data_IF_954646103414
#
_entry.id   IF_954646103414
#
_cell.length_a   1.000
_cell.length_b   1.000
_cell.length_c   1.000
_cell.angle_alpha   90.00
_cell.angle_beta   90.00
_cell.angle_gamma   90.00
#
_symmetry.space_group_name_H-M   'P 1'
#
loop_
_entity.id
_entity.type
_entity.pdbx_description
1 polymer ?
#
# COMPACT_ATOMS: atom_id res chain seq x y z
N UNK A 1 -28.69 -28.03 -28.38
CA UNK A 1 -29.50 -27.14 -28.88
C UNK A 1 -30.04 -26.24 -28.00
N UNK A 2 -30.48 -26.76 -26.60
CA UNK A 2 -30.98 -25.45 -25.06
C UNK A 2 -29.97 -24.53 -24.78
N UNK A 3 -28.43 -24.75 -25.31
CA UNK A 3 -27.73 -24.20 -24.71
C UNK A 3 -28.03 -22.22 -25.21
N UNK A 4 -28.36 -22.24 -26.29
CA UNK A 4 -28.67 -20.84 -27.02
C UNK A 4 -29.58 -19.86 -26.15
N UNK A 5 -30.85 -20.45 -26.07
CA UNK A 5 -31.49 -19.66 -25.48
C UNK A 5 -30.90 -19.36 -23.78
N UNK A 6 -30.57 -20.34 -23.18
CA UNK A 6 -30.20 -20.17 -21.52
C UNK A 6 -28.84 -19.16 -21.79
N UNK A 7 -27.88 -19.31 -23.04
CA UNK A 7 -26.88 -17.94 -22.98
C UNK A 7 -27.22 -16.63 -23.14
N UNK A 8 -28.35 -16.73 -24.25
CA UNK A 8 -29.03 -15.66 -24.85
C UNK A 8 -29.86 -14.71 -23.27
N UNK A 9 -30.32 -15.52 -22.46
CA UNK A 9 -31.11 -15.51 -21.37
C UNK A 9 -29.84 -14.82 -20.09
N UNK A 10 -29.00 -15.85 -19.90
CA UNK A 10 -28.02 -14.98 -19.17
C UNK A 10 -27.17 -13.60 -19.21
N UNK A 11 -27.01 -13.40 -20.99
CA UNK A 11 -26.35 -12.13 -21.36
C UNK A 11 -27.26 -10.93 -21.11
N UNK A 12 -28.69 -11.57 -21.12
CA UNK A 12 -29.50 -9.93 -21.25
C UNK A 12 -30.02 -9.81 -19.67
N UNK A 13 -29.67 -10.72 -18.64
CA UNK A 13 -29.46 -10.73 -17.08
C UNK A 13 -28.48 -10.11 -16.97
N UNK A 14 -27.36 -10.60 -17.23
CA UNK A 14 -25.87 -10.07 -16.49
C UNK A 14 -25.40 -8.99 -17.34
N UNK A 15 -25.69 -8.92 -18.86
CA UNK A 15 -25.33 -7.96 -19.63
C UNK A 15 -24.30 -7.94 -20.53
N UNK A 16 -23.87 -7.94 -21.68
CA UNK A 16 -22.55 -8.01 -22.74
C UNK A 16 -21.28 -7.56 -21.12
N UNK A 17 -20.27 -8.94 -21.76
CA UNK A 17 -19.27 -9.06 -20.79
C UNK A 17 -18.39 -7.59 -20.82
N UNK A 18 -18.72 -6.47 -19.65
CA UNK A 18 -18.41 -5.45 -19.36
C UNK A 18 -16.79 -5.83 -19.37
N UNK A 19 -15.78 -5.57 -19.89
CA UNK A 19 -14.40 -6.13 -20.08
C UNK A 19 -13.99 -5.89 -18.72
N UNK A 20 -13.46 -6.73 -17.90
CA UNK A 20 -13.47 -6.99 -16.18
C UNK A 20 -12.66 -5.95 -15.65
N UNK A 21 -13.59 -4.60 -15.40
CA UNK A 21 -12.90 -3.62 -15.08
C UNK A 21 -13.03 -3.72 -13.29
N UNK A 22 -11.85 -4.79 -13.24
CA UNK A 22 -11.99 -4.94 -11.69
C UNK A 22 -11.51 -3.39 -10.75
N UNK A 23 -12.82 -3.14 -10.05
CA UNK A 23 -12.80 -1.91 -9.13
C UNK A 23 -11.19 -2.09 -7.90
N UNK A 24 -10.71 -1.19 -7.36
CA UNK A 24 -9.58 -1.44 -6.06
C UNK A 24 -10.23 -2.65 -5.22
N UNK A 25 -11.10 -2.33 -4.67
CA UNK A 25 -11.68 -3.35 -3.64
C UNK A 25 -11.55 -4.61 -4.52
N UNK A 26 -12.08 -4.90 -5.61
CA UNK A 26 -12.18 -6.34 -5.87
C UNK A 26 -11.17 -6.96 -6.23
N UNK A 27 -9.76 -6.23 -6.64
CA UNK A 27 -8.45 -6.50 -7.38
C UNK A 27 -8.05 -6.85 -5.71
N UNK A 28 -8.14 -6.14 -4.67
CA UNK A 28 -7.46 -6.42 -3.02
C UNK A 28 -7.69 -7.39 -2.53
N UNK A 29 -9.40 -7.89 -2.93
CA UNK A 29 -10.46 -9.17 -2.68
C UNK A 29 -9.47 -10.38 -3.54
N UNK A 30 -9.35 -10.31 -4.86
CA UNK A 30 -9.01 -11.39 -5.68
C UNK A 30 -6.93 -11.50 -4.49
N UNK A 31 -6.84 -10.35 -4.94
CA UNK A 31 -4.87 -10.44 -4.10
C UNK A 31 -4.98 -11.48 -3.18
N UNK A 32 -6.42 -10.85 -1.84
CA UNK A 32 -6.36 -12.09 -0.76
C UNK A 32 -6.69 -13.47 -1.18
N UNK A 33 -7.51 -13.99 -1.80
CA UNK A 33 -7.49 -14.90 -1.94
C UNK A 33 -6.56 -15.95 -2.85
N UNK A 34 -5.53 -15.17 -3.42
CA UNK A 34 -4.82 -15.81 -4.26
C UNK A 34 -3.50 -16.12 -3.31
N UNK A 35 -3.08 -15.10 -2.25
CA UNK A 35 -2.03 -14.79 -1.12
C UNK A 35 -2.99 -16.63 -0.72
N UNK A 36 -3.90 -16.40 0.04
CA UNK A 36 -4.71 -17.55 0.60
C UNK A 36 -4.05 -18.91 0.42
N UNK A 37 -4.34 -18.50 -1.53
CA UNK A 37 -4.18 -19.97 -2.31
C UNK A 37 -2.64 -20.58 -2.52
N UNK A 38 -1.62 -20.28 -1.70
CA UNK A 38 -0.10 -19.96 -2.05
C UNK A 38 -0.11 -19.99 -3.21
N UNK A 39 -0.93 -19.29 -4.01
CA UNK A 39 -0.23 -19.12 -5.63
C UNK A 39 1.18 -17.83 -5.51
N UNK A 40 0.36 -16.99 -4.85
CA UNK A 40 1.37 -15.36 -4.77
C UNK A 40 2.62 -15.60 -3.08
N UNK A 41 3.56 -15.41 -3.34
CA UNK A 41 4.02 -15.24 -1.68
C UNK A 41 3.86 -14.21 -0.73
N UNK A 42 3.84 -14.28 0.66
CA UNK A 42 2.65 -13.43 1.28
C UNK A 42 3.84 -11.89 0.95
N UNK A 43 4.93 -11.90 1.00
CA UNK A 43 5.57 -10.82 0.51
C UNK A 43 5.34 -9.90 -1.00
N UNK A 44 5.09 -11.08 -2.22
CA UNK A 44 4.50 -10.11 -3.32
C UNK A 44 3.36 -9.52 -2.88
N UNK A 45 2.25 -10.46 -2.59
CA UNK A 45 0.91 -10.22 -1.98
C UNK A 45 1.14 -8.65 -1.01
N UNK A 46 1.64 -8.45 -0.33
CA UNK A 46 1.79 -7.67 0.51
C UNK A 46 2.56 -6.50 -0.07
N UNK A 47 3.15 -6.51 -1.27
CA UNK A 47 4.32 -5.08 -2.11
C UNK A 47 2.72 -4.41 -2.64
N UNK A 48 1.71 -5.77 -3.73
CA UNK A 48 1.05 -5.60 -4.36
C UNK A 48 -0.23 -4.74 -3.84
N UNK A 49 -0.47 -5.41 -2.93
CA UNK A 49 -1.36 -4.39 -1.70
C UNK A 49 -1.05 -3.25 -1.51
N UNK A 50 0.04 -3.27 -0.76
CA UNK A 50 0.54 -1.92 -0.66
C UNK A 50 0.30 -0.66 -1.68
N UNK A 51 0.53 -0.93 -3.22
CA UNK A 51 0.88 -0.18 -3.75
C UNK A 51 -0.48 0.23 -4.22
N UNK A 52 -1.31 -0.67 -3.93
CA UNK A 52 -2.60 -0.45 -4.31
C UNK A 52 -3.27 0.91 -3.30
N UNK A 53 -2.96 0.69 -1.97
CA UNK A 53 -3.30 1.39 -0.85
C UNK A 53 -2.56 2.74 -0.67
N UNK A 54 -1.52 2.73 -1.50
CA UNK A 54 -0.45 4.16 -1.66
C UNK A 54 -1.49 4.86 -2.06
N UNK A 55 -1.87 4.58 -3.23
CA UNK A 55 -2.83 5.67 -4.44
C UNK A 55 -3.75 6.31 -3.41
N UNK A 56 -4.66 5.91 -2.14
CA UNK A 56 -5.48 6.53 -1.04
C UNK A 56 -4.72 6.93 -0.49
N UNK A 57 -3.19 6.69 -0.14
CA UNK A 57 -2.93 7.51 1.20
C UNK A 57 -2.72 8.95 1.45
N UNK A 58 -2.42 9.67 2.17
CA UNK A 58 -2.08 10.98 2.44
C UNK A 58 -0.75 10.94 3.20
N UNK A 59 0.02 12.20 2.76
CA UNK A 59 0.82 12.41 4.00
C UNK A 59 1.00 12.33 5.53
N UNK A 60 -0.16 12.61 5.88
CA UNK A 60 -0.90 12.48 7.35
C UNK A 60 -0.69 10.62 8.07
N UNK A 61 -1.03 10.24 6.83
CA UNK A 61 -1.25 8.88 7.56
C UNK A 61 -0.14 8.04 8.00
N UNK A 62 1.48 9.03 7.55
CA UNK A 62 2.13 7.90 7.33
C UNK A 62 3.76 9.21 7.75
N UNK A 63 3.47 10.44 7.72
CA UNK A 63 4.56 10.97 8.90
C UNK A 63 4.68 10.86 9.82
N UNK A 64 5.99 10.69 10.62
CA UNK A 64 6.29 10.58 11.64
C UNK A 64 5.89 12.65 12.64
N UNK A 65 4.78 12.69 13.58
CA UNK A 65 4.65 12.99 14.54
C UNK A 65 5.78 14.12 14.86
N UNK A 66 5.45 15.57 14.30
CA UNK A 66 6.58 16.85 14.97
C UNK A 66 7.11 16.45 16.70
N UNK A 67 6.47 16.15 16.87
CA UNK A 67 6.94 15.82 18.94
C UNK A 67 7.33 14.61 19.09
N UNK A 68 7.46 13.39 17.82
CA UNK A 68 8.71 12.33 17.67
C UNK A 68 9.86 12.86 16.67
N UNK A 69 10.17 14.19 16.54
CA UNK A 69 11.03 14.39 15.63
C UNK A 69 12.33 14.53 16.57
N UNK A 70 13.64 13.67 16.03
CA UNK A 70 14.95 14.25 16.34
C UNK A 70 15.06 15.37 16.21
N UNK A 71 15.76 16.50 16.53
CA UNK A 71 15.84 18.07 15.62
C UNK A 71 16.76 18.67 16.54
N UNK A 72 17.65 19.30 15.81
CA UNK A 72 19.15 20.21 16.54
C UNK A 72 18.65 21.72 16.31
N UNK A 73 19.31 22.23 17.40
CA UNK A 73 19.40 23.68 17.15
C UNK A 73 19.81 24.58 16.23
N UNK A 74 19.38 25.23 15.61
CA UNK A 74 20.72 26.15 14.90
C UNK A 74 21.89 26.33 15.02
N UNK A 75 21.65 26.84 16.75
CA UNK A 75 22.90 27.06 17.25
C UNK A 75 23.60 26.32 18.19
N UNK A 76 23.35 24.80 18.39
CA UNK A 76 24.17 24.07 18.84
C UNK A 76 25.83 23.98 17.89
N UNK A 77 26.18 23.80 19.05
CA UNK A 77 27.42 24.03 19.00
C UNK A 77 27.86 22.37 18.84
N UNK A 78 28.52 22.12 17.61
CA UNK A 78 29.01 20.48 16.94
C UNK A 78 30.27 20.30 17.95
N UNK A 79 30.04 20.27 19.32
CA UNK A 79 31.47 19.64 20.05
C UNK A 79 31.21 17.93 20.26
N UNK A 80 31.94 17.30 20.85
CA UNK A 80 32.29 15.67 20.76
C UNK A 80 30.86 15.15 21.36
N UNK A 81 30.44 15.81 22.34
CA UNK A 81 28.90 15.22 23.34
C UNK A 81 28.08 15.10 22.06
N UNK A 82 27.56 16.34 21.49
CA UNK A 82 26.54 16.61 20.74
C UNK A 82 26.74 15.63 19.33
N UNK A 83 28.23 15.13 19.16
CA UNK A 83 28.01 13.99 18.08
C UNK A 83 28.24 13.04 18.14
N UNK A 84 28.43 12.78 18.98
CA UNK A 84 28.05 11.35 20.44
C UNK A 84 26.85 11.04 20.13
N UNK A 85 25.87 12.15 20.83
CA UNK A 85 24.25 12.19 20.56
C UNK A 85 23.96 11.90 19.06
N UNK A 86 23.98 12.67 18.49
CA UNK A 86 23.47 12.18 17.18
C UNK A 86 24.55 11.29 16.15
N UNK A 87 25.27 10.45 16.70
CA UNK A 87 25.82 9.23 16.18
C UNK A 87 24.97 7.66 16.88
N UNK A 88 24.52 8.20 18.23
CA UNK A 88 23.87 7.47 19.00
C UNK A 88 22.33 7.00 18.75
N UNK A 89 21.64 8.34 18.17
CA UNK A 89 20.27 8.91 17.38
C UNK A 89 20.19 7.88 16.28
N UNK A 90 21.30 7.97 15.37
CA UNK A 90 21.42 6.93 14.01
C UNK A 90 20.85 7.46 12.92
N UNK A 91 19.79 8.73 13.24
CA UNK A 91 19.49 9.17 11.82
C UNK A 91 20.46 9.69 10.74
N UNK A 92 19.95 9.73 9.41
CA UNK A 92 20.83 10.55 8.43
C UNK A 92 20.95 11.47 8.30
N UNK A 93 19.06 12.07 8.19
CA UNK A 93 19.35 13.15 8.59
C UNK A 93 18.13 14.05 9.11
N UNK A 94 18.60 15.21 10.15
CA UNK A 94 18.47 15.77 11.19
C UNK A 94 17.59 17.14 10.33
N UNK A 95 16.44 17.94 10.77
CA UNK A 95 15.74 18.83 10.34
C UNK A 95 16.70 20.07 11.44
#
# INVERSE_FOLDING_TARGET
PASFPISLVLDWILGQEMGQVFNKEKLQELIRMTADSRVLHDNEANIISGALQLTNKSVEDVMTKIEDVYMLEVNTVLDFESLTEIMHQGYTRIP
#
